data_IF_958344766931
#
_entry.id   IF_958344766931
#
_cell.length_a   1.000
_cell.length_b   1.000
_cell.length_c   1.000
_cell.angle_alpha   90.00
_cell.angle_beta   90.00
_cell.angle_gamma   90.00
#
_symmetry.space_group_name_H-M   'P 1'
#
loop_
_entity.id
_entity.type
_entity.pdbx_description
1 polymer ?
#
# COMPACT_ATOMS: atom_id res chain seq x y z
N UNK A 1 -5.36 14.72 -3.89
CA UNK A 1 -4.81 16.18 -3.64
C UNK A 1 -3.38 16.33 -3.92
N UNK A 2 -2.97 16.78 -5.01
CA UNK A 2 -1.26 16.70 -5.25
C UNK A 2 -1.25 18.13 -5.75
N UNK A 3 0.00 18.83 -6.01
CA UNK A 3 0.75 20.26 -6.71
C UNK A 3 0.25 19.95 -7.99
N UNK A 4 0.40 18.98 -8.78
CA UNK A 4 -0.10 19.22 -10.36
C UNK A 4 -1.40 19.08 -10.66
N UNK A 5 -2.23 18.96 -9.57
CA UNK A 5 -3.48 18.97 -9.60
C UNK A 5 -3.99 20.72 -8.90
N UNK A 6 -3.04 21.46 -8.91
CA UNK A 6 -3.43 23.03 -8.38
C UNK A 6 -3.98 22.85 -7.35
N UNK A 7 -3.42 22.21 -6.03
CA UNK A 7 -3.69 22.50 -4.67
C UNK A 7 -2.50 23.25 -4.20
N UNK A 8 -3.68 24.49 -3.58
CA UNK A 8 -2.79 25.60 -2.88
C UNK A 8 -1.97 25.53 -1.88
N UNK A 9 -1.83 24.45 -1.17
CA UNK A 9 -1.17 24.45 -0.11
C UNK A 9 -0.12 23.26 -0.29
N UNK A 10 -0.48 21.93 -0.54
CA UNK A 10 0.43 20.32 -1.11
C UNK A 10 1.10 20.60 -1.81
N UNK A 11 2.57 20.27 -0.98
CA UNK A 11 4.10 20.42 -1.91
C UNK A 11 3.97 19.07 -2.46
N UNK A 12 3.63 18.49 -3.85
CA UNK A 12 4.39 17.10 -4.12
C UNK A 12 5.68 17.03 -4.93
N UNK A 13 6.66 17.88 -4.80
CA UNK A 13 7.64 18.10 -6.06
C UNK A 13 7.90 16.92 -7.01
N UNK A 14 8.04 15.47 -6.36
CA UNK A 14 8.64 14.62 -7.03
C UNK A 14 6.92 13.83 -8.31
N UNK A 15 5.84 14.01 -7.66
CA UNK A 15 4.45 13.88 -8.55
C UNK A 15 4.55 14.92 -9.15
N UNK A 16 4.75 15.84 -8.93
CA UNK A 16 4.65 16.86 -10.00
C UNK A 16 5.51 16.96 -11.04
N UNK A 17 6.48 16.39 -10.79
CA UNK A 17 7.92 16.45 -12.21
C UNK A 17 7.47 15.28 -13.19
N UNK A 18 7.04 14.12 -12.34
CA UNK A 18 6.49 12.92 -13.04
C UNK A 18 5.31 13.44 -13.99
N UNK A 19 4.10 14.21 -13.39
CA UNK A 19 2.91 14.68 -14.04
C UNK A 19 3.51 15.50 -15.40
N UNK A 20 4.89 16.28 -15.44
CA UNK A 20 5.56 17.20 -16.00
C UNK A 20 5.98 16.31 -17.42
N UNK A 21 7.11 15.16 -16.96
CA UNK A 21 7.35 14.42 -18.10
C UNK A 21 6.75 13.37 -18.40
N UNK A 22 5.21 12.86 -17.56
CA UNK A 22 4.56 11.85 -18.10
C UNK A 22 3.53 12.68 -18.95
N UNK A 23 2.08 11.69 -18.36
CA UNK A 23 0.74 12.18 -19.04
C UNK A 23 -0.31 12.12 -17.53
N UNK A 24 -0.67 12.93 -17.39
CA UNK A 24 -1.50 13.47 -16.39
C UNK A 24 -2.69 13.19 -16.69
N UNK A 25 -3.62 11.89 -16.22
CA UNK A 25 -5.35 11.76 -16.53
C UNK A 25 -6.21 12.93 -15.38
N UNK A 26 -6.60 14.01 -15.86
CA UNK A 26 -7.14 14.75 -15.14
C UNK A 26 -8.45 14.48 -14.97
N UNK A 27 -9.19 13.73 -15.60
CA UNK A 27 -10.55 13.23 -15.68
C UNK A 27 -10.36 11.34 -15.12
N UNK A 28 -9.39 10.84 -14.44
CA UNK A 28 -9.64 9.67 -14.04
C UNK A 28 -10.35 9.51 -13.08
N UNK A 29 -11.14 7.92 -12.93
CA UNK A 29 -12.26 7.84 -11.91
C UNK A 29 -12.13 6.99 -11.17
N UNK A 30 -12.16 6.33 -9.86
CA UNK A 30 -12.25 4.96 -9.30
C UNK A 30 -13.71 4.49 -9.78
N UNK A 31 -13.38 2.94 -10.08
CA UNK A 31 -14.81 2.29 -10.75
C UNK A 31 -15.84 2.06 -9.68
N UNK A 32 -14.92 1.91 -8.51
CA UNK A 32 -16.15 1.18 -7.46
C UNK A 32 -15.22 1.63 -5.90
N UNK A 33 -16.01 2.07 -4.72
CA UNK A 33 -15.74 1.99 -3.37
C UNK A 33 -16.35 1.06 -3.06
N UNK A 34 -15.62 0.81 -1.48
CA UNK A 34 -14.24 1.03 -1.00
C UNK A 34 -12.82 0.35 -1.54
N UNK A 35 -12.34 0.25 -1.17
CA UNK A 35 -10.74 0.33 -1.41
C UNK A 35 -10.55 -1.56 -2.21
N UNK A 36 -11.22 -2.19 -1.53
CA UNK A 36 -11.24 -4.15 -2.40
C UNK A 36 -12.27 -4.04 -3.17
N UNK A 37 -13.13 -3.63 -3.54
CA UNK A 37 -14.11 -3.08 -5.15
C UNK A 37 -12.59 -2.11 -5.90
N UNK A 38 -12.90 -1.23 -5.58
CA UNK A 38 -11.91 -0.35 -6.47
C UNK A 38 -10.56 -1.24 -6.68
N UNK A 39 -9.86 -1.94 -5.92
CA UNK A 39 -8.70 -3.13 -6.22
C UNK A 39 -8.99 -4.23 -7.39
N UNK A 40 -10.27 -4.70 -6.61
CA UNK A 40 -10.57 -5.58 -7.67
C UNK A 40 -11.19 -5.16 -9.02
N UNK A 41 -11.57 -3.93 -9.46
CA UNK A 41 -11.70 -3.33 -10.54
C UNK A 41 -10.31 -2.92 -11.68
N UNK A 42 -9.07 -2.69 -10.46
CA UNK A 42 -8.11 -2.19 -10.89
C UNK A 42 -7.35 -3.24 -11.50
N UNK A 43 -7.52 -4.69 -10.84
CA UNK A 43 -6.90 -5.39 -11.30
C UNK A 43 -7.36 -6.95 -11.92
N UNK A 44 -8.65 -6.44 -12.62
CA UNK A 44 -9.25 -7.19 -13.12
C UNK A 44 -9.75 -6.34 -14.81
N UNK A 45 -9.54 -5.24 -14.73
CA UNK A 45 -10.27 -4.36 -16.02
C UNK A 45 -11.61 -3.89 -16.44
N UNK A 46 -12.60 -4.61 -14.79
CA UNK A 46 -13.64 -5.14 -14.84
C UNK A 46 -14.22 -4.02 -14.22
N UNK A 47 -15.58 -3.58 -14.82
CA UNK A 47 -16.47 -3.09 -13.63
C UNK A 47 -17.19 -3.57 -12.58
N UNK A 48 -17.21 -2.90 -11.58
CA UNK A 48 -18.12 -3.75 -9.98
C UNK A 48 -19.24 -4.45 -10.52
N UNK A 49 -19.96 -4.01 -11.15
CA UNK A 49 -20.97 -5.27 -11.49
C UNK A 49 -21.03 -6.71 -12.79
N UNK A 50 -19.59 -6.78 -12.88
CA UNK A 50 -18.92 -7.23 -13.53
C UNK A 50 -18.34 -8.70 -12.75
N UNK A 51 -17.46 -8.42 -11.38
CA UNK A 51 -16.84 -8.72 -10.65
C UNK A 51 -17.39 -9.31 -9.52
N UNK A 52 -18.62 -8.24 -8.83
CA UNK A 52 -19.23 -8.60 -8.10
C UNK A 52 -18.80 -8.06 -6.78
N UNK A 53 -17.36 -7.84 -6.71
CA UNK A 53 -17.13 -7.24 -5.03
C UNK A 53 -16.98 -6.55 -4.91
N UNK A 54 -17.99 -6.43 -3.70
CA UNK A 54 -18.68 -5.18 -3.33
C UNK A 54 -18.18 -4.23 -2.17
N UNK A 55 -17.90 -5.07 -1.46
CA UNK A 55 -17.22 -4.81 -0.13
C UNK A 55 -15.66 -5.43 0.10
N UNK A 56 -15.30 -4.47 0.74
CA UNK A 56 -13.62 -5.22 1.54
C UNK A 56 -13.87 -6.62 1.66
N UNK A 57 -12.79 -7.35 1.65
CA UNK A 57 -12.97 -9.25 1.89
C UNK A 57 -13.80 -9.34 1.07
N UNK A 58 -14.93 -9.00 0.35
CA UNK A 58 -15.55 -9.87 -0.87
C UNK A 58 -14.30 -10.82 -1.69
N UNK A 59 -14.68 -11.98 -2.03
CA UNK A 59 -13.76 -12.89 -2.43
C UNK A 59 -13.55 -12.42 -4.01
N UNK A 60 -12.89 -12.38 -4.60
CA UNK A 60 -12.63 -11.83 -6.21
C UNK A 60 -12.79 -13.39 -6.34
N UNK A 61 -13.70 -13.97 -7.71
CA UNK A 61 -14.09 -15.17 -8.10
C UNK A 61 -12.88 -15.54 -9.44
N UNK A 62 -12.30 -16.23 -8.92
CA UNK A 62 -10.83 -17.07 -9.74
C UNK A 62 -11.12 -17.15 -11.13
N UNK A 63 -12.43 -17.36 -11.50
CA UNK A 63 -12.78 -17.21 -13.20
C UNK A 63 -11.89 -16.42 -13.98
N UNK A 64 -12.15 -15.02 -12.87
CA UNK A 64 -11.35 -13.94 -13.95
C UNK A 64 -9.92 -13.81 -14.20
N UNK A 65 -9.10 -13.53 -14.93
CA UNK A 65 -8.23 -13.45 -15.09
C UNK A 65 -8.05 -11.68 -14.20
N UNK A 66 -6.58 -11.13 -14.26
CA UNK A 66 -5.99 -10.13 -13.83
C UNK A 66 -4.59 -9.99 -14.16
N UNK A 67 -3.96 -8.52 -13.80
CA UNK A 67 -2.84 -8.05 -14.46
C UNK A 67 -1.56 -8.75 -13.92
N UNK A 68 -1.47 -9.50 -13.28
CA UNK A 68 -0.37 -10.61 -13.11
C UNK A 68 -0.48 -11.73 -13.71
N UNK A 69 -1.66 -12.31 -13.60
CA UNK A 69 -1.72 -13.41 -14.99
C UNK A 69 -1.75 -13.18 -16.27
N UNK A 70 -1.96 -11.99 -16.40
CA UNK A 70 -2.13 -11.30 -17.95
C UNK A 70 -0.08 -11.09 -18.38
N UNK A 71 0.42 -10.45 -17.30
CA UNK A 71 1.91 -10.00 -17.53
C UNK A 71 2.89 -11.30 -17.37
N UNK A 72 2.35 -12.21 -16.61
CA UNK A 72 3.08 -13.47 -16.53
C UNK A 72 3.30 -14.12 -18.48
N UNK A 73 1.83 -14.18 -19.17
CA UNK A 73 2.08 -14.15 -20.55
C UNK A 73 3.00 -13.39 -21.28
N UNK A 74 3.38 -12.30 -21.44
CA UNK A 74 4.56 -11.85 -21.88
C UNK A 74 5.84 -11.95 -20.86
N UNK A 75 5.90 -13.32 -20.34
CA UNK A 75 7.59 -13.28 -19.76
C UNK A 75 7.71 -12.37 -18.67
N UNK A 76 7.33 -11.69 -18.09
CA UNK A 76 7.23 -11.07 -16.48
C UNK A 76 7.26 -11.81 -15.16
N UNK A 77 7.99 -11.37 -14.54
CA UNK A 77 7.46 -12.23 -13.14
C UNK A 77 6.75 -10.92 -11.77
N UNK A 78 5.34 -10.81 -11.65
CA UNK A 78 5.03 -9.96 -11.08
C UNK A 78 4.94 -9.87 -9.92
N UNK A 79 5.76 -8.90 -9.20
CA UNK A 79 6.30 -8.62 -7.65
C UNK A 79 5.27 -7.81 -7.10
N UNK A 80 5.23 -8.01 -5.84
CA UNK A 80 4.24 -7.25 -4.86
C UNK A 80 5.31 -7.22 -3.80
N UNK A 81 5.06 -5.08 -3.85
CA UNK A 81 5.55 -4.66 -1.90
C UNK A 81 4.89 -4.11 -1.74
N UNK A 82 3.90 -4.76 -0.58
CA UNK A 82 2.86 -4.07 0.38
C UNK A 82 1.15 -5.17 0.08
N UNK A 83 0.46 -4.86 -0.08
CA UNK A 83 -0.97 -5.47 0.30
C UNK A 83 -1.62 -6.01 -1.12
N UNK A 84 -2.55 -6.31 -1.63
CA UNK A 84 -3.23 -6.15 -2.78
C UNK A 84 -4.72 -5.63 -2.21
N UNK A 85 -5.27 -6.01 -1.09
CA UNK A 85 -6.59 -5.78 -0.55
C UNK A 85 -7.92 -6.50 -1.49
N UNK A 86 -7.36 -7.62 -1.60
CA UNK A 86 -8.30 -8.56 -2.11
C UNK A 86 -8.41 -9.79 -1.72
N UNK A 87 -9.20 -10.77 -1.52
CA UNK A 87 -9.75 -11.72 -0.99
C UNK A 87 -9.68 -12.46 -1.90
N UNK A 88 -8.96 -14.05 -1.51
CA UNK A 88 -8.98 -14.84 -2.40
C UNK A 88 -10.12 -15.86 -2.69
N UNK A 89 -10.29 -16.44 -3.59
CA UNK A 89 -11.78 -17.47 -3.49
C UNK A 89 -11.17 -18.53 -3.10
N UNK A 90 -12.70 -18.87 -1.84
CA UNK A 90 -12.64 -19.78 -1.48
C UNK A 90 -12.43 -21.14 -1.75
N UNK A 91 -13.35 -21.44 -2.83
CA UNK A 91 -13.72 -22.58 -3.65
C UNK A 91 -12.18 -23.24 -4.50
N UNK A 92 -11.23 -21.98 -4.51
CA UNK A 92 -9.98 -22.55 -4.89
C UNK A 92 -9.14 -23.46 -3.64
N UNK A 93 -9.30 -23.02 -2.59
CA UNK A 93 -8.53 -23.18 -1.34
C UNK A 93 -8.93 -23.87 -0.73
N UNK A 94 -7.88 -24.81 0.17
CA UNK A 94 -8.19 -25.46 1.43
C UNK A 94 -9.04 -25.08 2.81
N UNK A 95 -9.71 -25.57 3.12
CA UNK A 95 -10.66 -24.62 4.67
C UNK A 95 -9.43 -24.04 5.79
N UNK A 96 -8.62 -24.69 5.91
CA UNK A 96 -7.49 -24.63 6.29
C UNK A 96 -6.25 -23.16 5.90
N UNK A 97 -6.62 -22.72 4.75
CA UNK A 97 -6.00 -22.10 4.32
C UNK A 97 -5.70 -20.52 4.87
N UNK A 98 -4.67 -19.69 5.54
CA UNK A 98 -4.37 -18.63 5.71
C UNK A 98 -5.10 -17.76 5.03
N UNK A 99 -4.65 -17.68 3.58
CA UNK A 99 -5.27 -16.78 2.64
C UNK A 99 -6.99 -16.76 3.01
N UNK A 100 -7.15 -17.43 3.49
CA UNK A 100 -9.17 -17.26 3.99
C UNK A 100 -9.08 -16.28 4.97
N UNK A 101 -7.86 -15.87 5.60
CA UNK A 101 -8.26 -14.89 6.99
C UNK A 101 -8.00 -13.84 6.48
N UNK A 102 -7.74 -13.39 5.35
CA UNK A 102 -7.22 -12.10 5.43
C UNK A 102 -7.59 -11.49 4.10
N UNK A 103 -7.97 -10.97 3.75
CA UNK A 103 -8.18 -9.75 2.41
C UNK A 103 -7.01 -8.79 1.59
N UNK A 104 -6.02 -9.39 2.34
CA UNK A 104 -5.03 -8.52 1.77
C UNK A 104 -3.39 -9.02 1.20
N UNK A 105 -3.94 -10.21 0.81
CA UNK A 105 -3.22 -11.54 0.04
C UNK A 105 -2.84 -11.58 -1.38
N UNK A 106 -1.96 -11.86 -1.55
CA UNK A 106 -1.36 -12.02 -2.74
C UNK A 106 -3.45 -12.29 -3.64
N UNK A 107 -3.01 -11.60 -4.85
CA UNK A 107 -3.73 -11.90 -6.21
C UNK A 107 -3.06 -13.24 -6.92
N UNK A 108 -4.21 -14.29 -7.59
CA UNK A 108 -3.09 -15.35 -8.06
C UNK A 108 -2.38 -14.39 -9.33
N UNK A 109 -1.19 -15.10 -9.54
CA UNK A 109 -0.03 -14.73 -10.42
C UNK A 109 0.97 -13.90 -10.15
N UNK A 110 0.58 -13.07 -9.09
CA UNK A 110 1.75 -12.46 -8.41
C UNK A 110 2.53 -13.64 -7.01
N UNK A 111 4.19 -12.80 -7.33
CA UNK A 111 4.83 -12.89 -6.40
C UNK A 111 4.91 -12.24 -5.26
N UNK A 112 5.25 -12.68 -4.14
CA UNK A 112 6.02 -12.05 -2.58
C UNK A 112 7.45 -10.84 -2.84
N UNK A 113 7.57 -10.01 -3.03
CA UNK A 113 8.75 -9.30 -2.49
C UNK A 113 8.37 -9.40 -0.98
N UNK A 114 7.84 -7.96 -0.43
CA UNK A 114 7.58 -7.77 0.76
C UNK A 114 6.20 -8.20 0.62
N UNK A 115 5.32 -8.40 1.61
CA UNK A 115 3.85 -8.58 1.90
C UNK A 115 3.76 -8.07 3.34
N UNK A 116 3.41 -6.72 3.38
CA UNK A 116 2.86 -5.92 4.08
C UNK A 116 1.65 -5.71 4.42
N UNK A 117 0.83 -6.94 5.43
CA UNK A 117 -0.62 -7.06 5.79
C UNK A 117 -0.69 -6.47 7.07
N UNK A 118 -2.43 -6.44 7.22
CA UNK A 118 -2.73 -5.86 8.81
C UNK A 118 -1.53 -6.10 10.19
N UNK A 119 -1.22 -7.05 10.42
CA UNK A 119 0.01 -8.03 11.17
C UNK A 119 1.15 -6.89 11.02
N UNK A 120 1.79 -6.34 9.70
CA UNK A 120 2.80 -5.25 9.33
C UNK A 120 4.33 -5.98 9.81
N UNK A 121 4.59 -7.38 10.14
CA UNK A 121 5.07 -7.94 10.81
C UNK A 121 6.75 -7.40 10.28
N UNK A 122 7.02 -7.51 8.62
CA UNK A 122 8.03 -7.55 8.50
C UNK A 122 8.68 -5.83 8.69
N UNK A 123 8.09 -4.74 8.44
CA UNK A 123 7.74 -3.72 9.05
C UNK A 123 8.69 -3.38 10.43
N UNK A 124 7.42 -4.23 11.57
CA UNK A 124 8.00 -3.60 12.99
C UNK A 124 8.86 -4.75 12.99
N UNK A 125 9.61 -5.80 12.60
CA UNK A 125 10.85 -6.42 12.55
C UNK A 125 12.45 -5.64 12.28
N UNK A 126 12.18 -4.79 11.27
CA UNK A 126 13.09 -3.88 10.88
C UNK A 126 13.13 -2.66 11.93
N UNK A 127 11.83 -2.02 12.90
CA UNK A 127 12.03 -0.75 13.57
C UNK A 127 12.53 -1.69 14.48
N UNK A 128 12.73 -2.79 15.04
CA UNK A 128 13.10 -3.28 16.39
C UNK A 128 14.29 -3.41 15.75
N UNK A 129 14.87 -3.92 14.81
CA UNK A 129 16.65 -3.93 14.52
C UNK A 129 17.28 -2.82 14.43
N UNK A 130 16.20 -2.04 14.26
CA UNK A 130 16.86 -0.31 14.51
C UNK A 130 17.13 0.30 15.94
N UNK A 131 16.43 -0.43 16.93
CA UNK A 131 16.80 -0.18 18.17
C UNK A 131 15.13 0.43 18.71
N UNK A 132 14.10 0.44 17.96
CA UNK A 132 12.81 0.61 18.65
C UNK A 132 12.35 0.04 19.65
N UNK A 133 11.31 -0.31 20.24
CA UNK A 133 11.04 -0.89 21.24
C UNK A 133 10.30 -2.67 20.77
N UNK A 134 11.34 -3.42 21.56
CA UNK A 134 10.80 -4.91 21.14
C UNK A 134 8.92 -5.30 21.84
N UNK A 135 8.19 -4.44 22.38
CA UNK A 135 7.06 -4.67 22.66
C UNK A 135 5.94 -3.53 21.60
N UNK A 136 6.77 -3.38 20.53
CA UNK A 136 6.26 -2.48 18.95
C UNK A 136 5.47 -3.89 18.35
N UNK A 137 3.84 -3.79 18.04
CA UNK A 137 3.27 -4.98 17.37
C UNK A 137 2.20 -3.43 16.13
N UNK A 138 1.28 -4.15 15.64
CA UNK A 138 0.20 -3.56 15.00
C UNK A 138 -0.81 -2.62 15.18
N UNK A 139 -1.34 -2.81 16.95
CA UNK A 139 -1.78 -2.13 17.17
C UNK A 139 -1.13 -0.45 17.91
N UNK A 140 0.41 -0.80 17.96
CA UNK A 140 0.95 0.18 18.87
C UNK A 140 2.01 1.25 17.75
N UNK A 141 2.44 0.23 16.77
CA UNK A 141 3.18 1.44 15.54
C UNK A 141 2.43 2.39 14.91
N UNK A 142 1.02 2.66 15.22
CA UNK A 142 1.02 4.32 14.79
C UNK A 142 0.74 4.67 15.97
N UNK A 143 0.90 4.63 17.16
CA UNK A 143 0.53 5.75 18.09
C UNK A 143 1.73 6.59 18.29
N UNK A 144 0.77 8.10 18.30
CA UNK A 144 1.95 8.73 18.31
C UNK A 144 2.98 9.14 19.52
N UNK A 145 3.47 9.86 19.24
CA UNK A 145 4.57 10.29 20.67
C UNK A 145 4.03 10.88 21.82
N UNK A 146 4.19 10.08 22.73
CA UNK A 146 3.43 10.98 24.25
C UNK A 146 3.92 12.26 24.47
N UNK A 147 3.49 13.27 24.98
CA UNK A 147 3.53 14.45 25.62
C UNK A 147 4.34 15.28 24.22
N UNK A 148 3.40 15.29 23.32
CA UNK A 148 4.22 16.73 22.42
C UNK A 148 3.67 18.15 22.73
N UNK A 149 4.71 18.64 23.26
CA UNK A 149 3.68 20.22 24.00
C UNK A 149 2.83 20.51 22.71
N UNK A 150 3.17 20.68 21.58
CA UNK A 150 2.34 21.35 20.85
C UNK A 150 0.96 20.73 20.38
N UNK A 151 0.93 19.45 20.65
CA UNK A 151 -0.40 18.79 20.05
C UNK A 151 -1.61 19.46 21.50
N UNK A 152 -1.33 20.42 22.59
CA UNK A 152 -2.12 20.94 22.97
C UNK A 152 -3.06 21.71 22.62
N UNK A 153 -2.72 22.47 21.76
CA UNK A 153 -3.05 23.61 21.01
C UNK A 153 -4.08 23.18 19.38
N UNK A 154 -3.36 21.89 19.02
CA UNK A 154 -3.74 21.34 18.19
C UNK A 154 -4.58 20.32 17.18
N UNK A 155 -4.87 19.36 18.40
CA UNK A 155 -5.40 17.96 18.64
C UNK A 155 -4.35 16.69 18.41
N UNK A 156 -5.21 15.86 18.89
CA UNK A 156 -4.66 14.48 18.75
C UNK A 156 -4.16 14.17 17.55
N UNK A 157 -4.43 14.33 16.91
CA UNK A 157 -3.63 14.25 14.99
C UNK A 157 -2.55 14.95 14.88
N UNK A 158 -2.14 15.74 16.04
CA UNK A 158 -0.43 16.35 15.39
C UNK A 158 0.23 16.08 16.14
N UNK A 159 0.24 15.40 17.21
CA UNK A 159 1.41 14.33 17.91
C UNK A 159 1.92 13.76 16.35
N UNK A 160 3.49 13.70 16.18
CA UNK A 160 3.87 13.04 15.51
C UNK A 160 4.16 11.45 15.54
N UNK A 161 4.15 10.50 14.42
CA UNK A 161 4.46 9.06 14.40
C UNK A 161 5.55 9.06 15.63
N UNK A 162 6.21 7.98 16.01
CA UNK A 162 7.10 7.32 16.98
C UNK A 162 7.97 7.48 16.10
N UNK A 163 7.55 7.27 15.01
CA UNK A 163 9.07 6.66 13.68
C UNK A 163 9.39 7.59 13.00
N UNK A 164 10.71 7.71 12.85
CA UNK A 164 11.35 8.86 11.91
C UNK A 164 10.70 8.76 10.02
N UNK A 165 11.07 9.61 9.48
CA UNK A 165 10.36 9.50 8.13
C UNK A 165 11.35 8.79 7.38
N UNK A 166 12.37 8.36 7.66
CA UNK A 166 13.06 7.10 6.91
C UNK A 166 13.14 5.70 7.53
N UNK A 167 12.00 5.74 8.50
CA UNK A 167 11.74 4.66 9.22
C UNK A 167 10.26 4.14 9.16
N UNK A 168 9.61 5.25 8.33
CA UNK A 168 7.99 4.66 8.19
C UNK A 168 8.00 3.56 7.12
N UNK A 169 6.16 3.05 6.72
CA UNK A 169 6.29 2.35 6.52
C UNK A 169 6.43 2.36 4.84
N UNK A 170 6.40 3.57 4.48
CA UNK A 170 6.35 3.55 2.90
C UNK A 170 7.54 3.71 2.35
N UNK A 171 8.65 4.36 3.53
CA UNK A 171 9.84 4.50 3.23
C UNK A 171 10.64 3.19 3.09
N UNK A 172 10.29 1.93 4.53
CA UNK A 172 10.74 0.45 4.59
C UNK A 172 9.97 -0.11 2.83
N UNK A 173 9.08 0.01 2.64
CA UNK A 173 8.49 -0.35 0.87
C UNK A 173 9.30 0.14 -0.31
N UNK A 174 9.26 1.17 -0.11
CA UNK A 174 10.46 1.63 -0.91
C UNK A 174 11.99 1.28 -1.14
N UNK A 175 12.09 1.13 -0.11
CA UNK A 175 13.82 0.82 0.20
C UNK A 175 13.91 -0.89 0.07
N UNK A 176 12.97 -1.90 -0.07
CA UNK A 176 13.22 -3.22 -0.21
C UNK A 176 12.44 -3.48 -1.87
N UNK A 177 11.89 -2.38 -2.27
CA UNK A 177 11.66 -2.33 -3.76
C UNK A 177 13.09 -2.03 -4.58
N UNK A 178 13.49 -0.61 -4.18
CA UNK A 178 15.15 -0.43 -4.60
C UNK A 178 16.21 -1.43 -4.71
N UNK A 179 16.07 -2.21 -3.36
CA UNK A 179 17.27 -3.08 -3.20
C UNK A 179 16.61 -4.86 -3.62
N UNK A 180 15.28 -4.31 -4.26
CA UNK A 180 14.66 -5.39 -5.23
C UNK A 180 15.21 -4.81 -6.93
N UNK A 181 15.04 -3.92 -7.04
CA UNK A 181 15.11 -3.31 -8.16
C UNK A 181 17.00 -3.23 -8.55
N UNK A 182 17.83 -3.22 -7.74
CA UNK A 182 18.98 -3.17 -7.88
C UNK A 182 20.07 -4.51 -8.25
N UNK A 183 19.26 -5.30 -8.07
CA UNK A 183 20.13 -6.91 -9.02
C UNK A 183 19.26 -6.90 -10.18
N UNK A 184 18.36 -6.34 -10.84
CA UNK A 184 17.72 -6.30 -12.15
C UNK A 184 18.01 -5.74 -12.69
N UNK A 185 19.15 -5.44 -13.14
CA UNK A 185 19.58 -3.66 -14.13
C UNK A 185 19.37 -4.32 -15.57
N UNK A 186 19.55 -5.44 -16.08
CA UNK A 186 19.66 -6.43 -17.43
C UNK A 186 18.13 -6.89 -17.62
N UNK A 187 17.31 -6.83 -16.73
CA UNK A 187 16.03 -7.99 -16.30
C UNK A 187 14.56 -7.15 -16.51
N UNK A 188 13.95 -7.83 -17.74
CA UNK A 188 12.31 -7.07 -17.58
C UNK A 188 11.63 -7.94 -16.54
N UNK A 189 11.20 -6.43 -15.56
CA UNK A 189 10.83 -6.55 -14.59
C UNK A 189 8.91 -5.93 -14.41
N UNK A 190 8.35 -6.36 -13.22
CA UNK A 190 7.13 -5.68 -13.12
C UNK A 190 6.95 -5.67 -11.58
N UNK A 191 6.78 -4.68 -11.06
CA UNK A 191 6.83 -4.70 -9.65
C UNK A 191 5.46 -3.70 -9.32
N UNK A 192 4.40 -4.27 -8.72
CA UNK A 192 3.58 -3.46 -7.61
C UNK A 192 4.01 -2.89 -6.11
N UNK A 193 3.84 -1.19 -5.97
CA UNK A 193 4.02 -0.98 -5.02
C UNK A 193 2.72 -0.55 -4.62
N UNK A 194 2.44 -1.20 -3.10
CA UNK A 194 1.07 -0.52 -2.45
C UNK A 194 1.43 -0.03 -1.22
N UNK A 195 1.51 0.75 -1.14
CA UNK A 195 1.60 2.04 0.33
C UNK A 195 0.06 2.26 0.83
N UNK A 196 0.54 2.21 2.54
CA UNK A 196 -0.74 2.44 3.25
C UNK A 196 -1.44 3.39 3.14
N UNK A 197 -0.56 4.46 3.38
CA UNK A 197 -0.95 6.21 3.62
C UNK A 197 -0.99 7.00 2.42
N UNK A 198 -2.03 7.74 2.21
CA UNK A 198 -2.37 8.58 3.43
C UNK A 198 -4.34 7.61 3.89
N UNK A 199 -3.99 6.73 4.50
CA UNK A 199 -5.46 6.02 4.63
C UNK A 199 -4.83 5.91 6.26
N UNK A 200 -6.39 5.78 6.88
CA UNK A 200 -5.87 5.88 8.26
C UNK A 200 -5.37 5.11 8.92
N UNK A 201 -5.02 4.88 10.08
CA UNK A 201 -4.45 6.35 10.97
C UNK A 201 -3.61 7.05 10.79
N UNK A 202 -4.08 8.60 10.81
CA UNK A 202 -3.92 9.44 9.91
C UNK A 202 -2.41 9.85 11.18
N UNK A 203 -1.66 9.73 10.94
CA UNK A 203 -0.44 10.24 11.72
C UNK A 203 0.82 10.30 10.48
N UNK A 204 1.50 11.28 10.97
CA UNK A 204 3.01 11.35 10.13
C UNK A 204 4.13 11.51 10.87
N UNK A 205 5.04 11.23 10.35
CA UNK A 205 6.24 11.64 11.39
C UNK A 205 6.56 13.36 11.03
N UNK A 206 7.62 13.52 12.16
CA UNK A 206 8.22 14.88 12.46
C UNK A 206 9.14 14.82 10.82
N UNK A 207 8.97 16.03 9.84
CA UNK A 207 8.41 17.59 10.03
C UNK A 207 6.91 17.26 9.35
N UNK A 208 6.70 16.50 8.98
CA UNK A 208 5.50 16.17 8.12
C UNK A 208 3.73 16.77 8.71
N UNK A 209 4.29 16.37 10.24
CA UNK A 209 2.83 16.52 11.25
C UNK A 209 2.80 17.59 11.30
N UNK A 210 3.77 18.65 11.35
CA UNK A 210 3.27 19.94 11.00
C UNK A 210 3.85 21.06 10.16
N UNK A 211 3.81 20.31 8.92
CA UNK A 211 4.25 20.95 7.52
C UNK A 211 2.99 22.08 6.93
N UNK A 212 1.43 21.77 7.60
CA UNK A 212 0.55 22.60 7.01
C UNK A 212 -0.37 23.20 8.29
#
# INVERSE_FOLDING_TARGET
TLGCLSHPLVKTPNLDQLAEEGVLFGNHFAQAVPCGPSRASLFTGLYAMNHRSVNNGTPLNSRFTNIALEVRKSGYEPTLFGYTDTSADPRELNASDPLLKTYEGLIPGMTSGVTLTDNKRAWIAELISRGYSKSLNEDTVYNPVKKYTKAEKHGVTFSPAIYSEEDSSTAFLTDELLKWLSVREDENWFAHISFLHPHPPWIAPEPYNSMY
#
